data_IF_827091429431
#
_entry.id   IF_827091429431
#
_cell.length_a   1.000
_cell.length_b   1.000
_cell.length_c   1.000
_cell.angle_alpha   90.00
_cell.angle_beta   90.00
_cell.angle_gamma   90.00
#
_symmetry.space_group_name_H-M   'P 1'
#
loop_
_entity.id
_entity.type
_entity.pdbx_description
1 polymer ?
#
# COMPACT_ATOMS: atom_id res chain seq x y z
N UNK A 1 84.53 61.94 -15.98
CA UNK A 1 82.89 62.20 -15.93
C UNK A 1 82.56 60.60 -15.92
N UNK A 2 81.82 59.84 -15.18
CA UNK A 2 81.47 58.43 -14.59
C UNK A 2 81.18 58.48 -13.01
N UNK A 3 79.76 58.36 -13.18
CA UNK A 3 78.95 58.35 -11.91
C UNK A 3 77.65 58.43 -12.99
N UNK A 4 77.16 57.42 -13.63
CA UNK A 4 75.58 57.75 -14.01
C UNK A 4 75.13 55.87 -14.01
N UNK A 5 76.03 55.02 -14.08
CA UNK A 5 75.52 53.94 -14.01
C UNK A 5 74.88 52.95 -12.53
N UNK A 6 74.96 53.53 -11.51
CA UNK A 6 74.87 53.21 -9.96
C UNK A 6 73.76 52.96 -9.42
N UNK A 7 72.37 54.12 -10.29
CA UNK A 7 71.32 54.55 -9.45
C UNK A 7 69.39 53.92 -10.48
N UNK A 8 70.19 53.56 -11.39
CA UNK A 8 69.13 52.37 -12.52
C UNK A 8 68.65 51.05 -11.49
N UNK A 9 69.40 50.26 -10.26
CA UNK A 9 68.70 49.52 -10.28
C UNK A 9 68.14 49.52 -8.93
N UNK A 10 67.45 50.54 -8.52
CA UNK A 10 66.68 50.80 -7.17
C UNK A 10 65.24 51.15 -7.14
N UNK A 11 64.66 50.52 -8.12
CA UNK A 11 62.92 50.79 -8.64
C UNK A 11 62.74 49.56 -8.85
N UNK A 12 62.60 48.40 -7.78
CA UNK A 12 62.37 47.10 -8.25
C UNK A 12 61.68 46.76 -6.98
N UNK A 13 60.57 46.84 -6.33
CA UNK A 13 59.78 46.13 -5.25
C UNK A 13 59.55 45.27 -5.36
N UNK A 14 60.46 43.92 -4.31
CA UNK A 14 60.49 42.71 -4.53
C UNK A 14 58.53 42.20 -3.66
N UNK A 15 57.63 42.64 -4.82
CA UNK A 15 56.34 42.08 -4.00
C UNK A 15 56.73 40.59 -3.32
N UNK A 16 56.10 40.19 -2.60
CA UNK A 16 56.20 38.75 -1.64
C UNK A 16 55.40 38.30 -1.95
N UNK A 17 55.53 37.08 -2.79
CA UNK A 17 54.92 36.45 -3.58
C UNK A 17 54.51 35.93 -5.04
N UNK A 18 55.48 37.09 -6.03
CA UNK A 18 55.67 36.76 -6.94
C UNK A 18 56.71 35.79 -7.20
N UNK A 19 56.31 34.98 -8.24
CA UNK A 19 57.08 33.40 -8.65
C UNK A 19 57.97 33.76 -9.35
N UNK A 20 59.30 33.35 -8.83
CA UNK A 20 60.62 33.39 -9.61
C UNK A 20 60.46 33.43 -10.78
N UNK A 21 60.93 34.00 -12.31
CA UNK A 21 60.93 33.54 -13.91
C UNK A 21 61.09 32.20 -14.18
N UNK A 22 61.96 32.01 -13.82
CA UNK A 22 61.98 30.27 -13.92
C UNK A 22 61.07 29.32 -13.50
N UNK A 23 60.26 29.63 -12.56
CA UNK A 23 59.38 28.96 -11.28
C UNK A 23 58.19 29.32 -12.52
N UNK A 24 57.60 30.70 -13.02
CA UNK A 24 56.98 31.00 -13.79
C UNK A 24 56.90 30.62 -15.17
N UNK A 25 57.65 30.39 -15.74
CA UNK A 25 58.31 29.80 -16.78
C UNK A 25 57.82 28.14 -16.93
N UNK A 26 58.15 27.54 -15.55
CA UNK A 26 58.22 25.94 -15.03
C UNK A 26 56.40 26.06 -15.34
N UNK A 27 56.02 27.15 -14.76
CA UNK A 27 53.82 26.79 -14.89
C UNK A 27 53.16 27.17 -16.19
N UNK A 28 54.04 27.82 -16.53
CA UNK A 28 53.53 28.15 -18.21
C UNK A 28 53.58 27.43 -18.96
N UNK A 29 54.73 26.41 -18.79
CA UNK A 29 55.02 24.90 -19.73
C UNK A 29 53.91 23.44 -19.54
N UNK A 30 53.24 23.85 -18.24
CA UNK A 30 52.28 22.80 -17.57
C UNK A 30 50.67 23.45 -17.69
N UNK A 31 50.62 24.86 -18.52
CA UNK A 31 48.96 25.15 -18.84
C UNK A 31 48.98 25.46 -20.25
N UNK A 32 47.93 24.97 -20.29
CA UNK A 32 47.16 25.06 -21.68
C UNK A 32 46.71 26.04 -21.75
N UNK A 33 46.18 26.53 -23.64
CA UNK A 33 45.41 27.86 -23.98
C UNK A 33 44.50 28.43 -22.96
N UNK A 34 43.82 27.70 -22.42
CA UNK A 34 42.82 27.76 -21.73
C UNK A 34 42.71 28.12 -19.86
N UNK A 35 44.30 28.37 -20.21
CA UNK A 35 44.73 28.70 -18.30
C UNK A 35 45.10 27.77 -17.48
N UNK A 36 44.50 26.41 -17.79
CA UNK A 36 44.04 25.17 -16.78
C UNK A 36 45.96 24.17 -16.61
N UNK A 37 46.11 23.58 -16.26
CA UNK A 37 47.21 22.63 -15.89
C UNK A 37 46.65 21.40 -16.28
N UNK A 38 47.01 21.40 -17.59
CA UNK A 38 46.86 20.17 -18.24
C UNK A 38 48.24 19.76 -19.51
N UNK A 39 49.15 19.21 -18.57
CA UNK A 39 50.22 18.96 -19.84
C UNK A 39 50.30 18.18 -20.94
N UNK A 40 48.99 17.34 -21.35
CA UNK A 40 48.96 16.87 -22.50
C UNK A 40 48.68 17.37 -23.81
N UNK A 41 47.44 18.30 -23.13
CA UNK A 41 47.06 19.63 -24.12
C UNK A 41 47.95 20.75 -24.24
N UNK A 42 48.99 21.22 -23.23
CA UNK A 42 50.10 21.95 -23.32
C UNK A 42 50.77 21.51 -24.48
N UNK A 43 51.27 20.09 -24.33
CA UNK A 43 52.27 19.58 -25.17
C UNK A 43 51.20 19.56 -26.74
N UNK A 44 50.54 19.14 -26.66
CA UNK A 44 49.46 18.90 -28.31
C UNK A 44 49.38 20.63 -28.58
N UNK A 45 49.13 21.53 -28.20
CA UNK A 45 48.54 22.90 -28.71
C UNK A 45 50.71 23.56 -28.81
N UNK A 46 51.47 23.09 -28.41
CA UNK A 46 52.78 23.73 -28.64
C UNK A 46 53.30 22.65 -29.83
N UNK A 47 52.99 21.85 -30.09
CA UNK A 47 53.55 20.86 -31.59
C UNK A 47 52.64 21.33 -32.25
N UNK A 48 51.42 22.24 -32.60
CA UNK A 48 50.67 22.45 -33.09
C UNK A 48 51.41 24.61 -33.51
N UNK A 49 51.38 25.20 -32.19
CA UNK A 49 52.15 26.29 -32.76
C UNK A 49 53.60 26.46 -33.28
N UNK A 50 54.61 25.57 -32.87
CA UNK A 50 55.99 25.02 -33.62
C UNK A 50 55.69 24.35 -35.31
N UNK A 51 54.61 24.20 -35.48
CA UNK A 51 54.14 24.52 -37.41
C UNK A 51 53.45 25.06 -37.72
N UNK A 52 53.13 26.36 -36.93
CA UNK A 52 52.89 27.57 -37.68
C UNK A 52 51.49 28.08 -37.80
N UNK A 53 51.04 27.02 -36.35
CA UNK A 53 49.19 27.44 -36.78
C UNK A 53 48.68 28.51 -35.54
N UNK A 54 48.05 29.63 -35.81
CA UNK A 54 47.12 30.68 -34.95
C UNK A 54 47.05 30.47 -33.71
N UNK A 55 46.46 30.90 -32.85
CA UNK A 55 46.70 30.69 -31.54
C UNK A 55 45.15 30.47 -31.67
N UNK A 56 44.97 29.38 -30.82
CA UNK A 56 43.03 28.94 -30.40
C UNK A 56 42.45 29.74 -29.96
N UNK A 57 40.89 30.67 -30.98
CA UNK A 57 40.41 31.42 -30.19
C UNK A 57 38.99 30.45 -29.59
N UNK A 58 39.65 30.76 -28.04
CA UNK A 58 38.87 29.92 -27.01
C UNK A 58 37.30 30.77 -27.15
N UNK A 59 36.39 30.09 -28.32
CA UNK A 59 35.20 30.74 -28.24
C UNK A 59 34.38 30.33 -26.62
N UNK A 60 34.26 31.14 -25.76
CA UNK A 60 33.83 31.08 -24.47
C UNK A 60 32.13 30.14 -24.62
N UNK A 61 31.41 30.47 -25.92
CA UNK A 61 30.30 29.57 -26.06
C UNK A 61 30.36 28.68 -26.82
N UNK A 62 31.15 28.55 -27.02
CA UNK A 62 31.32 26.83 -27.83
C UNK A 62 31.48 25.65 -26.74
N UNK A 63 30.52 24.56 -27.23
CA UNK A 63 30.74 23.41 -26.18
C UNK A 63 31.99 23.10 -25.63
N UNK A 64 33.32 23.29 -26.42
CA UNK A 64 34.84 23.01 -26.01
C UNK A 64 35.10 23.57 -24.93
N UNK A 65 34.66 24.37 -23.81
CA UNK A 65 35.01 24.37 -22.74
C UNK A 65 35.03 23.40 -21.84
N UNK A 66 35.65 23.05 -20.94
CA UNK A 66 35.90 21.51 -19.85
C UNK A 66 34.82 22.01 -18.44
N UNK A 67 34.07 23.68 -18.47
CA UNK A 67 34.16 24.06 -17.10
C UNK A 67 32.66 23.71 -16.99
N UNK A 68 31.78 24.17 -18.16
CA UNK A 68 30.50 23.86 -17.78
C UNK A 68 29.68 22.98 -18.77
N UNK A 69 29.87 22.24 -20.14
CA UNK A 69 29.15 20.90 -20.71
C UNK A 69 29.18 19.25 -20.13
N UNK A 70 29.81 19.13 -19.26
CA UNK A 70 30.10 17.70 -19.31
C UNK A 70 29.16 17.34 -17.75
N UNK A 71 29.35 18.37 -16.97
CA UNK A 71 28.34 18.22 -15.59
C UNK A 71 27.07 18.08 -15.96
N UNK A 72 25.97 19.31 -16.82
CA UNK A 72 24.83 18.51 -17.34
C UNK A 72 24.63 17.22 -17.85
N UNK A 73 25.51 16.73 -18.44
CA UNK A 73 25.57 15.04 -19.35
C UNK A 73 26.06 14.40 -18.52
N UNK A 74 26.78 14.42 -17.38
CA UNK A 74 27.10 13.37 -16.26
C UNK A 74 26.19 13.59 -15.20
N UNK A 75 25.38 14.64 -14.59
CA UNK A 75 24.52 14.36 -13.90
C UNK A 75 22.92 13.92 -14.63
N UNK A 76 22.56 14.12 -15.81
CA UNK A 76 21.18 13.37 -16.09
C UNK A 76 22.04 12.09 -16.68
N UNK A 77 22.48 11.68 -17.17
CA UNK A 77 23.06 9.93 -17.51
C UNK A 77 23.43 9.15 -15.98
N UNK A 78 23.51 10.20 -14.59
CA UNK A 78 23.86 9.72 -13.39
C UNK A 78 22.34 9.54 -12.44
N UNK A 79 21.60 10.52 -13.02
CA UNK A 79 20.06 10.15 -12.40
C UNK A 79 19.38 9.01 -13.31
N UNK A 80 19.45 9.11 -14.50
CA UNK A 80 18.76 8.32 -15.26
C UNK A 80 19.30 7.11 -15.18
N UNK A 81 20.40 6.71 -14.66
CA UNK A 81 21.07 5.44 -14.00
C UNK A 81 20.66 5.41 -13.23
N UNK A 82 20.67 5.83 -12.19
CA UNK A 82 20.11 5.53 -10.82
C UNK A 82 18.78 5.61 -10.90
N UNK A 83 18.03 5.89 -11.35
CA UNK A 83 17.02 5.47 -11.77
C UNK A 83 16.59 4.50 -12.38
N UNK A 84 16.92 3.85 -13.38
CA UNK A 84 17.28 2.52 -13.84
C UNK A 84 17.35 1.39 -12.94
N UNK A 85 18.87 1.55 -12.02
CA UNK A 85 19.10 0.31 -11.25
C UNK A 85 18.13 0.17 -10.00
N UNK A 86 17.48 1.47 -9.33
CA UNK A 86 16.29 1.34 -8.41
C UNK A 86 15.36 0.67 -8.99
N UNK A 87 14.82 1.36 -9.97
CA UNK A 87 13.50 0.50 -10.76
C UNK A 87 13.86 -0.63 -10.55
N UNK A 88 15.26 -1.34 -11.18
CA UNK A 88 15.76 -3.14 -11.75
C UNK A 88 14.93 -3.43 -9.92
N UNK A 89 15.83 -2.94 -8.85
CA UNK A 89 15.68 -3.10 -7.52
C UNK A 89 14.79 -3.27 -6.92
N UNK A 90 13.72 -2.38 -7.51
CA UNK A 90 11.94 -2.55 -7.04
C UNK A 90 11.65 -3.80 -7.96
N UNK A 91 11.81 -3.66 -8.66
CA UNK A 91 10.97 -4.78 -9.77
C UNK A 91 11.49 -6.57 -9.25
N UNK A 92 12.89 -6.44 -9.29
CA UNK A 92 13.16 -7.43 -8.77
C UNK A 92 12.86 -8.16 -7.04
N UNK A 93 12.48 -6.75 -6.43
CA UNK A 93 11.82 -7.08 -5.10
C UNK A 93 10.72 -7.28 -4.98
N UNK A 94 10.12 -6.43 -5.74
CA UNK A 94 8.39 -7.19 -6.43
C UNK A 94 8.70 -8.84 -6.80
N UNK A 95 9.16 -9.07 -7.84
CA UNK A 95 9.25 -9.89 -8.33
C UNK A 95 9.83 -11.06 -6.95
N UNK A 96 10.65 -10.97 -6.68
CA UNK A 96 11.39 -11.74 -5.27
C UNK A 96 10.04 -11.97 -4.08
N UNK A 97 9.55 -10.84 -4.31
CA UNK A 97 8.59 -10.90 -3.19
C UNK A 97 7.44 -12.14 -3.30
N UNK A 98 6.62 -11.89 -4.73
CA UNK A 98 5.66 -12.36 -5.45
C UNK A 98 6.36 -14.34 -5.44
N UNK A 99 7.74 -14.17 -5.85
CA UNK A 99 8.30 -15.67 -5.91
C UNK A 99 8.30 -16.28 -4.26
N UNK A 100 8.76 -15.70 -3.48
CA UNK A 100 8.93 -16.06 -2.07
C UNK A 100 7.44 -16.49 -1.67
N UNK A 101 6.53 -15.04 -1.70
CA UNK A 101 5.41 -15.84 -1.12
C UNK A 101 4.36 -17.00 -2.11
N UNK A 102 4.66 -17.04 -3.29
CA UNK A 102 4.34 -18.57 -3.97
C UNK A 102 5.37 -19.63 -3.45
N UNK A 103 5.90 -19.43 -3.40
CA UNK A 103 7.22 -21.15 -2.38
C UNK A 103 6.66 -21.12 -1.31
N UNK A 104 6.75 -20.16 -0.38
CA UNK A 104 5.65 -20.07 0.97
C UNK A 104 4.81 -20.39 1.10
N UNK A 105 3.66 -21.03 0.19
CA UNK A 105 2.65 -21.40 0.60
C UNK A 105 2.68 -23.08 0.70
N UNK A 106 1.97 -23.14 1.60
CA UNK A 106 1.67 -24.42 2.41
C UNK A 106 0.83 -25.17 1.84
N UNK A 107 0.72 -26.90 1.24
CA UNK A 107 0.50 -27.62 0.10
C UNK A 107 -0.25 -28.43 1.27
N UNK A 108 -1.65 -27.77 1.86
CA UNK A 108 -2.23 -28.24 2.77
C UNK A 108 -2.88 -30.24 2.37
N UNK A 109 -2.53 -30.22 1.21
CA UNK A 109 -3.09 -30.96 0.53
C UNK A 109 -2.21 -32.77 1.03
N UNK A 110 -1.51 -32.42 1.19
CA UNK A 110 -0.06 -33.59 1.78
C UNK A 110 -0.08 -33.61 3.04
N UNK A 111 -0.06 -32.52 3.61
CA UNK A 111 -0.04 -32.69 4.93
C UNK A 111 -0.72 -31.30 6.22
N UNK A 112 -1.86 -32.07 7.03
CA UNK A 112 -2.12 -31.48 7.86
C UNK A 112 -1.96 -31.05 9.17
N UNK A 113 -1.10 -30.21 9.86
CA UNK A 113 -0.91 -30.45 10.92
C UNK A 113 -0.89 -28.73 11.74
N UNK A 114 -0.80 -28.17 12.98
CA UNK A 114 -0.43 -27.16 13.44
C UNK A 114 0.50 -26.47 13.03
N UNK A 115 1.39 -26.79 12.33
CA UNK A 115 2.44 -26.41 11.53
C UNK A 115 2.05 -25.56 10.39
N UNK A 116 1.62 -26.67 9.42
CA UNK A 116 0.86 -26.33 8.34
C UNK A 116 0.24 -25.56 8.28
N UNK A 117 -0.82 -25.60 8.62
CA UNK A 117 -1.66 -24.66 8.63
C UNK A 117 -1.61 -23.52 9.41
N UNK A 118 -0.70 -23.54 10.52
CA UNK A 118 -0.28 -22.01 10.83
C UNK A 118 0.55 -21.01 9.83
N UNK A 119 1.79 -22.14 9.02
CA UNK A 119 2.33 -21.51 7.95
C UNK A 119 1.13 -21.26 6.52
N UNK A 120 0.13 -21.86 6.24
CA UNK A 120 -0.81 -21.32 5.61
C UNK A 120 -1.66 -20.34 5.31
N UNK A 121 -2.15 -19.67 6.87
CA UNK A 121 -2.48 -18.60 7.31
C UNK A 121 -1.55 -17.73 7.61
N UNK A 122 0.01 -17.78 7.34
CA UNK A 122 1.08 -16.77 7.33
C UNK A 122 1.49 -16.58 6.00
N UNK A 123 1.37 -17.40 4.94
CA UNK A 123 2.08 -17.04 3.72
C UNK A 123 0.66 -16.64 2.43
N UNK A 124 -0.38 -17.39 2.95
CA UNK A 124 -1.84 -17.79 2.27
C UNK A 124 -1.62 -18.93 1.56
N UNK A 125 -2.53 -18.99 1.14
CA UNK A 125 -3.21 -20.24 0.34
C UNK A 125 -3.59 -20.21 -1.38
N UNK A 126 -2.99 -21.06 -2.17
CA UNK A 126 -3.38 -21.40 -4.03
C UNK A 126 -4.81 -20.87 -3.86
N UNK A 127 -5.36 -20.36 -4.60
CA UNK A 127 -7.27 -20.29 -5.12
C UNK A 127 -6.61 -19.47 -6.32
N UNK A 128 -7.74 -20.43 -7.37
CA UNK A 128 -7.84 -20.03 -8.96
C UNK A 128 -6.46 -19.87 -9.44
N UNK A 129 -6.07 -18.82 -9.73
CA UNK A 129 -4.51 -18.77 -10.83
C UNK A 129 -3.54 -17.49 -9.51
N UNK A 130 -4.30 -17.52 -8.17
CA UNK A 130 -3.66 -16.49 -7.35
C UNK A 130 -3.75 -17.00 -5.62
N UNK A 131 -3.46 -16.14 -4.92
CA UNK A 131 -3.20 -16.67 -3.23
C UNK A 131 -4.72 -15.57 -2.65
N UNK A 132 -5.44 -16.31 -1.87
CA UNK A 132 -5.73 -15.94 -0.52
C UNK A 132 -4.72 -15.46 0.69
N UNK A 133 -5.09 -14.11 0.88
CA UNK A 133 -4.44 -14.14 2.33
C UNK A 133 -5.04 -14.07 3.66
N UNK A 134 -5.06 -14.08 4.74
CA UNK A 134 -5.36 -14.38 6.02
C UNK A 134 -5.42 -13.02 6.73
N UNK A 135 -6.23 -13.05 7.80
CA UNK A 135 -5.44 -11.93 8.91
C UNK A 135 -4.73 -12.13 9.57
N UNK A 136 -3.74 -11.21 9.89
CA UNK A 136 -2.20 -11.50 10.46
C UNK A 136 -2.80 -12.40 12.00
N UNK A 137 -3.86 -11.88 12.61
CA UNK A 137 -3.83 -11.87 14.13
C UNK A 137 -5.01 -13.63 14.23
N UNK A 138 -4.40 -14.79 14.18
CA UNK A 138 -4.97 -15.95 14.27
C UNK A 138 -4.81 -17.06 15.26
N UNK A 139 -5.69 -17.75 15.51
CA UNK A 139 -4.90 -19.24 16.28
C UNK A 139 -5.75 -20.25 15.80
N UNK A 140 -4.92 -21.41 15.62
CA UNK A 140 -4.96 -22.60 15.22
C UNK A 140 -5.71 -23.75 16.22
N UNK A 141 -6.56 -23.95 16.26
CA UNK A 141 -7.78 -24.66 18.03
C UNK A 141 -6.94 -25.73 17.31
N UNK A 142 -7.29 -27.05 16.08
CA UNK A 142 -7.21 -28.14 15.81
C UNK A 142 -6.78 -28.31 14.71
N UNK A 143 -5.88 -29.07 14.27
CA UNK A 143 -5.11 -29.01 13.02
C UNK A 143 -4.56 -30.89 12.98
N UNK A 144 -5.63 -31.44 12.93
CA UNK A 144 -5.00 -33.22 13.06
C UNK A 144 -5.30 -34.00 12.04
N UNK A 145 -4.76 -34.95 11.11
CA UNK A 145 -5.31 -36.07 10.25
C UNK A 145 -5.96 -37.03 10.84
N UNK A 146 -5.80 -37.25 12.17
CA UNK A 146 -6.48 -38.55 12.46
C UNK A 146 -8.03 -38.16 13.44
N UNK A 147 -8.28 -36.99 13.61
CA UNK A 147 -9.48 -36.24 13.91
C UNK A 147 -10.40 -36.22 12.59
N UNK A 148 -9.47 -35.86 11.21
CA UNK A 148 -9.79 -35.58 10.21
C UNK A 148 -10.43 -33.94 10.28
N UNK A 149 -9.96 -33.51 11.29
CA UNK A 149 -10.62 -31.53 11.58
C UNK A 149 -9.62 -30.80 11.98
N UNK A 150 -10.02 -29.70 11.15
CA UNK A 150 -9.07 -28.63 11.03
C UNK A 150 -10.01 -27.32 11.38
N UNK A 151 -9.63 -26.87 12.64
CA UNK A 151 -9.96 -25.64 13.35
C UNK A 151 -9.28 -24.42 13.34
N UNK A 152 -9.74 -23.46 12.95
CA UNK A 152 -9.05 -21.86 13.08
C UNK A 152 -9.65 -20.70 13.47
N UNK A 153 -9.26 -20.06 13.94
CA UNK A 153 -9.32 -18.66 14.24
C UNK A 153 -8.82 -17.88 13.92
N UNK A 154 -9.72 -16.42 13.17
CA UNK A 154 -8.77 -15.24 12.41
C UNK A 154 -9.94 -14.54 13.26
N UNK A 155 -8.75 -13.40 13.39
CA UNK A 155 -9.65 -11.71 13.51
C UNK A 155 -9.23 -10.90 13.04
N UNK A 156 -10.55 -10.62 12.06
CA UNK A 156 -10.84 -9.56 11.16
C UNK A 156 -10.41 -8.43 11.84
N UNK A 157 -9.38 -7.00 11.00
CA UNK A 157 -9.41 -5.98 11.56
C UNK A 157 -9.36 -5.38 10.32
N UNK A 158 -9.62 -5.30 9.23
CA UNK A 158 -9.58 -4.69 7.78
C UNK A 158 -11.00 -4.56 7.39
N UNK A 159 -11.76 -4.88 7.49
CA UNK A 159 -13.05 -4.89 7.11
C UNK A 159 -13.96 -3.41 8.26
N UNK A 160 -14.16 -2.47 7.31
CA UNK A 160 -15.01 -1.17 7.96
C UNK A 160 -17.13 -1.71 8.06
N UNK A 161 -16.92 -2.84 7.39
CA UNK A 161 -18.80 -3.01 7.92
C UNK A 161 -18.49 -4.53 7.54
N UNK A 162 -20.27 -5.39 8.26
CA UNK A 162 -20.41 -6.46 8.65
C UNK A 162 -20.56 -7.25 7.29
N UNK A 163 -20.93 -6.72 5.25
CA UNK A 163 -20.73 -6.65 4.96
C UNK A 163 -19.35 -7.36 3.92
N UNK A 164 -18.51 -6.03 3.84
CA UNK A 164 -17.15 -6.57 3.60
C UNK A 164 -16.39 -7.90 4.45
N UNK A 165 -16.80 -7.74 6.34
CA UNK A 165 -16.56 -8.70 6.51
C UNK A 165 -16.93 -10.33 6.00
N UNK A 166 -18.58 -10.48 5.71
CA UNK A 166 -18.68 -11.45 5.51
C UNK A 166 -18.30 -11.43 4.32
N UNK A 167 -17.81 -10.88 3.34
CA UNK A 167 -17.65 -11.24 1.54
C UNK A 167 -16.44 -11.62 1.73
N UNK A 168 -15.11 -11.09 2.44
CA UNK A 168 -14.14 -11.14 2.87
C UNK A 168 -13.51 -12.51 3.51
N UNK A 169 -14.56 -12.75 4.34
CA UNK A 169 -14.06 -14.01 5.18
C UNK A 169 -14.57 -15.32 4.81
N UNK A 170 -15.63 -14.97 4.01
CA UNK A 170 -15.97 -16.20 2.78
C UNK A 170 -15.15 -16.41 1.80
N UNK A 171 -14.84 -15.65 0.89
CA UNK A 171 -13.56 -16.08 0.23
C UNK A 171 -12.81 -16.47 0.71
N UNK A 172 -11.70 -16.59 1.54
CA UNK A 172 -10.92 -16.59 2.54
C UNK A 172 -11.05 -18.06 3.13
N UNK A 173 -12.21 -18.36 4.00
CA UNK A 173 -13.30 -19.54 4.39
C UNK A 173 -13.08 -20.54 3.40
N UNK A 174 -13.66 -20.12 2.23
CA UNK A 174 -13.55 -21.24 1.34
C UNK A 174 -12.04 -21.42 0.64
N UNK A 175 -11.19 -20.64 0.04
CA UNK A 175 -10.00 -20.72 -0.37
C UNK A 175 -9.41 -21.83 0.85
N UNK A 176 -9.29 -21.91 2.39
CA UNK A 176 -8.73 -22.15 3.09
C UNK A 176 -9.53 -24.06 3.03
N UNK A 177 -10.87 -23.82 3.27
CA UNK A 177 -11.60 -24.86 3.14
C UNK A 177 -10.76 -26.07 2.55
N UNK A 178 -11.19 -25.67 0.96
CA UNK A 178 -10.65 -26.50 0.04
C UNK A 178 -9.41 -26.79 -0.17
N UNK A 179 -8.06 -26.18 -0.18
CA UNK A 179 -7.01 -27.02 0.27
C UNK A 179 -6.90 -27.40 1.41
N UNK A 180 -7.55 -27.50 2.42
CA UNK A 180 -7.09 -28.29 3.56
C UNK A 180 -8.02 -29.70 3.32
N UNK A 181 -9.81 -29.73 2.64
CA UNK A 181 -10.37 -30.80 2.07
C UNK A 181 -9.79 -31.84 1.11
N UNK A 182 -8.98 -30.62 0.29
CA UNK A 182 -8.35 -32.06 -0.54
C UNK A 182 -7.30 -32.78 0.06
N UNK A 183 -6.75 -32.82 0.94
CA UNK A 183 -6.17 -33.84 1.67
C UNK A 183 -6.85 -35.01 1.85
N UNK A 184 -6.84 -35.92 1.81
CA UNK A 184 -8.03 -37.93 1.91
C UNK A 184 -8.56 -37.62 3.33
N UNK A 185 -7.34 -37.19 4.24
CA UNK A 185 -7.48 -37.43 5.61
C UNK A 185 -8.41 -36.27 6.17
N UNK A 186 -9.03 -35.00 5.80
CA UNK A 186 -9.85 -34.09 6.62
C UNK A 186 -10.91 -34.46 5.71
N UNK A 187 -11.90 -34.61 6.28
CA UNK A 187 -13.03 -34.18 6.42
C UNK A 187 -14.10 -33.14 6.81
N UNK A 188 -13.68 -32.02 7.94
CA UNK A 188 -13.68 -31.01 8.47
C UNK A 188 -13.02 -29.82 8.85
N UNK A 189 -13.77 -28.67 8.27
CA UNK A 189 -12.54 -27.04 8.21
C UNK A 189 -13.80 -26.52 8.77
N UNK A 190 -13.86 -26.18 10.05
CA UNK A 190 -14.25 -24.98 10.94
C UNK A 190 -13.35 -23.72 10.92
N UNK A 191 -13.87 -22.70 10.23
CA UNK A 191 -12.91 -21.66 10.27
C UNK A 191 -14.08 -20.59 11.11
N UNK A 192 -13.59 -19.71 12.11
CA UNK A 192 -14.23 -18.91 12.86
C UNK A 192 -13.47 -17.20 12.58
N UNK A 193 -14.83 -16.58 12.22
CA UNK A 193 -14.03 -15.01 12.06
C UNK A 193 -14.41 -14.53 13.37
N UNK A 194 -13.58 -13.59 14.40
CA UNK A 194 -13.75 -12.41 14.99
C UNK A 194 -13.38 -11.46 14.64
N UNK A 195 -14.06 -10.63 15.47
CA UNK A 195 -13.85 -9.06 15.28
C UNK A 195 -13.40 -7.88 16.03
N UNK A 196 -13.33 -7.02 16.46
CA UNK A 196 -12.78 -5.71 17.83
C UNK A 196 -14.48 -5.15 17.52
N UNK A 197 -15.05 -4.41 18.19
CA UNK A 197 -16.30 -3.57 18.19
C UNK A 197 -15.94 -2.58 19.47
N UNK A 198 -16.52 -1.08 18.89
CA UNK A 198 -16.23 -0.18 19.67
C UNK A 198 -17.66 -0.15 20.23
N UNK A 199 -18.03 0.60 21.52
CA UNK A 199 -18.75 1.07 22.67
C UNK A 199 -20.11 1.15 21.19
N UNK A 200 -20.62 1.32 20.54
CA UNK A 200 -21.40 1.43 19.27
C UNK A 200 -21.78 0.55 18.81
N UNK A 201 -20.65 -0.94 19.28
CA UNK A 201 -21.23 -2.14 18.42
C UNK A 201 -20.92 -2.48 16.78
N UNK A 202 -19.90 -0.91 16.56
CA UNK A 202 -19.43 -0.99 15.22
C UNK A 202 -18.31 -1.60 14.98
N UNK A 203 -17.78 -2.30 14.06
CA UNK A 203 -16.61 -3.20 13.48
C UNK A 203 -15.42 -2.18 13.66
N UNK A 204 -14.23 -2.45 14.67
CA UNK A 204 -12.92 -1.57 14.84
C UNK A 204 -12.01 -1.93 13.74
N UNK A 205 -11.31 -1.30 12.99
CA UNK A 205 -9.88 -1.40 12.38
C UNK A 205 -8.91 -0.94 12.52
N UNK A 206 -7.94 -1.64 12.18
CA UNK A 206 -6.57 -1.49 12.46
C UNK A 206 -6.45 0.72 11.80
N UNK A 207 -5.55 0.77 12.44
CA UNK A 207 -5.28 2.24 12.12
C UNK A 207 -4.20 2.64 11.78
N UNK A 208 -3.18 3.21 11.04
CA UNK A 208 -1.93 3.68 10.60
C UNK A 208 -1.37 2.67 9.59
N UNK A 209 -2.31 2.48 8.98
CA UNK A 209 -1.99 1.53 7.60
C UNK A 209 -2.00 -0.32 8.62
N UNK A 210 -2.30 -0.46 9.68
CA UNK A 210 -2.01 -1.85 10.20
C UNK A 210 -1.34 -1.84 11.35
N UNK A 211 -0.63 -0.69 11.62
CA UNK A 211 0.53 -0.46 12.86
C UNK A 211 -0.33 -0.30 14.19
N UNK A 212 -1.75 0.30 13.82
CA UNK A 212 -2.41 0.31 15.31
C UNK A 212 -3.50 -0.49 15.51
N UNK A 213 -3.21 -1.79 16.03
CA UNK A 213 -4.25 -3.05 15.82
C UNK A 213 -5.76 -2.65 17.10
N UNK A 214 -6.79 -2.38 16.82
CA UNK A 214 -7.69 -2.53 17.46
C UNK A 214 -7.93 -3.36 18.96
N UNK A 215 -7.91 -2.36 19.97
CA UNK A 215 -7.69 -2.57 21.95
C UNK A 215 -8.94 -3.47 22.17
N UNK A 216 -8.85 -4.57 23.10
CA UNK A 216 -10.12 -5.05 23.86
C UNK A 216 -10.07 -6.59 23.22
N UNK A 217 -11.34 -7.05 23.63
CA UNK A 217 -11.75 -8.80 23.41
C UNK A 217 -12.56 -8.85 21.89
N UNK A 218 -11.72 -9.63 21.20
CA UNK A 218 -12.13 -9.77 20.04
C UNK A 218 -13.47 -10.82 19.79
N UNK A 219 -14.51 -10.65 19.96
CA UNK A 219 -15.54 -11.46 19.56
C UNK A 219 -16.09 -11.63 18.86
N UNK A 220 -16.54 -13.37 18.42
CA UNK A 220 -17.20 -14.03 17.22
C UNK A 220 -18.17 -13.32 16.34
N UNK A 221 -18.28 -13.12 15.02
CA UNK A 221 -19.13 -12.49 14.51
C UNK A 221 -19.75 -13.68 13.78
N UNK A 222 -18.78 -14.36 12.76
CA UNK A 222 -18.98 -15.52 11.51
C UNK A 222 -18.45 -16.98 12.01
N UNK A 223 -18.93 -18.16 11.80
CA UNK A 223 -18.46 -19.79 11.40
C UNK A 223 -18.74 -20.03 10.70
N UNK A 224 -17.36 -20.30 9.59
CA UNK A 224 -17.89 -21.25 8.40
C UNK A 224 -17.46 -22.67 8.30
N UNK A 225 -18.95 -23.42 9.03
CA UNK A 225 -18.02 -24.53 8.86
C UNK A 225 -18.17 -25.63 7.62
N UNK A 226 -17.28 -26.12 6.68
CA UNK A 226 -17.30 -26.78 5.91
C UNK A 226 -16.85 -28.30 6.09
N UNK A 227 -17.98 -29.51 5.41
CA UNK A 227 -17.78 -30.72 5.61
C UNK A 227 -17.86 -32.00 4.52
N UNK A 228 -17.16 -31.95 4.05
CA UNK A 228 -16.57 -32.83 2.96
C UNK A 228 -16.90 -34.55 3.19
N UNK A 229 -17.95 -35.18 2.23
CA UNK A 229 -18.29 -36.78 1.54
C UNK A 229 -17.65 -36.84 0.92
N UNK A 230 -17.28 -38.00 0.64
CA UNK A 230 -16.52 -38.67 -0.29
C UNK A 230 -17.33 -40.07 -0.70
N UNK A 231 -17.92 -40.13 -1.80
CA UNK A 231 -18.58 -41.92 -2.31
C UNK A 231 -17.64 -41.78 -3.71
N UNK A 232 -17.90 -42.94 -4.20
CA UNK A 232 -17.77 -43.40 -5.75
C UNK A 232 -18.26 -42.43 -7.07
N UNK A 233 -19.52 -41.88 -6.44
CA UNK A 233 -20.19 -41.19 -7.52
C UNK A 233 -19.77 -39.62 -7.29
N UNK A 234 -18.86 -39.39 -6.36
CA UNK A 234 -18.20 -38.03 -6.44
C UNK A 234 -17.48 -37.04 -4.95
N UNK A 235 -17.14 -35.98 -4.45
CA UNK A 235 -16.91 -35.27 -3.39
C UNK A 235 -18.39 -34.51 -3.58
N UNK A 236 -18.81 -34.52 -2.04
CA UNK A 236 -19.67 -33.56 -1.63
C UNK A 236 -18.95 -32.67 -0.73
N UNK A 237 -19.22 -31.18 -0.56
CA UNK A 237 -18.72 -30.17 0.17
C UNK A 237 -20.19 -29.63 0.14
N UNK A 238 -20.35 -29.24 1.82
CA UNK A 238 -21.45 -28.60 2.37
C UNK A 238 -20.61 -27.83 3.20
N UNK A 239 -21.08 -26.60 2.95
CA UNK A 239 -20.84 -24.80 3.89
C UNK A 239 -21.85 -24.78 4.62
N UNK A 240 -21.96 -24.53 5.68
CA UNK A 240 -22.94 -24.12 6.67
C UNK A 240 -22.38 -23.16 7.66
N UNK A 241 -22.84 -21.61 7.41
CA UNK A 241 -22.35 -20.35 8.02
C UNK A 241 -23.65 -20.29 9.52
N UNK A 242 -22.73 -20.19 10.34
CA UNK A 242 -23.64 -19.42 11.56
C UNK A 242 -22.89 -18.19 12.24
N UNK A 243 -23.28 -17.57 13.02
CA UNK A 243 -23.41 -16.02 13.96
C UNK A 243 -24.00 -15.44 13.18
N UNK A 244 -24.40 -15.40 11.78
CA UNK A 244 -25.25 -14.21 11.31
C UNK A 244 -26.39 -14.20 12.14
N UNK A 245 -27.16 -13.26 13.32
CA UNK A 245 -28.22 -13.48 13.80
C UNK A 245 -28.88 -12.33 12.94
N UNK A 246 -30.53 -12.19 13.53
CA UNK A 246 -31.44 -11.25 13.07
C UNK A 246 -30.94 -9.65 12.35
N UNK A 247 -30.48 -9.75 13.41
CA UNK A 247 -29.56 -7.90 13.02
C UNK A 247 -28.67 -8.08 12.20
N UNK A 248 -27.65 -9.23 11.99
CA UNK A 248 -27.00 -8.75 10.67
C UNK A 248 -27.39 -9.63 9.58
N UNK A 249 -28.26 -10.44 9.57
CA UNK A 249 -28.69 -11.01 7.93
C UNK A 249 -29.96 -9.64 7.66
N UNK A 250 -30.20 -8.85 8.30
CA UNK A 250 -31.13 -7.11 8.05
C UNK A 250 -30.01 -6.42 7.35
N UNK A 251 -29.09 -6.04 8.25
CA UNK A 251 -27.75 -5.49 7.71
C UNK A 251 -27.36 -5.72 6.44
N UNK A 252 -26.83 -7.16 6.43
CA UNK A 252 -26.44 -7.83 5.50
C UNK A 252 -27.40 -7.74 4.16
N UNK A 253 -28.62 -7.99 4.14
CA UNK A 253 -29.82 -7.67 2.95
C UNK A 253 -29.94 -6.05 2.83
N UNK A 254 -29.69 -5.28 3.81
CA UNK A 254 -30.02 -3.31 3.95
C UNK A 254 -28.85 -3.36 2.86
N UNK A 255 -27.45 -3.42 3.07
CA UNK A 255 -26.44 -3.07 2.33
C UNK A 255 -26.29 -4.10 1.47
N UNK A 256 -26.73 -5.10 0.84
CA UNK A 256 -27.17 -5.35 -0.41
C UNK A 256 -27.59 -4.78 -1.65
N UNK A 257 -29.07 -4.45 -0.60
CA UNK A 257 -30.04 -3.96 -1.38
C UNK A 257 -29.95 -2.62 -1.73
N UNK A 258 -28.95 -1.73 -1.34
CA UNK A 258 -28.32 -0.36 -1.40
C UNK A 258 -26.99 0.10 -1.68
N UNK A 259 -26.31 -0.94 -1.93
CA UNK A 259 -24.85 -1.24 -2.92
C UNK A 259 -25.32 -1.40 -4.56
N UNK A 260 -26.45 -1.91 -5.05
CA UNK A 260 -26.89 -1.95 -6.34
C UNK A 260 -28.02 -1.65 -6.96
N UNK A 261 -28.60 -1.14 -5.74
CA UNK A 261 -29.74 -0.06 -6.20
C UNK A 261 -29.33 1.61 -6.82
N UNK A 262 -29.74 2.07 -8.59
CA UNK A 262 -29.58 3.22 -8.76
C UNK A 262 -30.06 4.28 -8.75
N UNK A 263 -31.14 3.90 -7.51
CA UNK A 263 -32.55 5.33 -7.49
C UNK A 263 -32.04 6.06 -6.45
N UNK A 264 -30.57 6.24 -5.99
CA UNK A 264 -29.79 7.33 -5.02
C UNK A 264 -28.90 7.90 -6.15
N UNK A 265 -28.51 7.22 -7.49
CA UNK A 265 -27.83 8.10 -8.74
C UNK A 265 -28.80 9.11 -9.62
N UNK A 266 -30.38 8.03 -9.92
CA UNK A 266 -31.25 9.24 -10.46
C UNK A 266 -32.24 9.69 -9.73
N UNK A 267 -32.20 9.48 -8.37
CA UNK A 267 -33.16 10.11 -7.83
C UNK A 267 -32.77 11.44 -7.19
N UNK A 268 -31.21 11.83 -7.55
CA UNK A 268 -30.48 13.07 -7.73
C UNK A 268 -30.71 14.03 -8.32
N UNK A 269 -30.95 13.24 -9.96
CA UNK A 269 -31.29 14.00 -11.43
C UNK A 269 -32.56 14.05 -11.64
N UNK A 270 -33.62 13.07 -11.14
CA UNK A 270 -35.28 12.92 -11.88
C UNK A 270 -36.08 13.50 -10.50
N UNK A 271 -35.76 14.48 -9.71
CA UNK A 271 -36.20 14.93 -8.65
C UNK A 271 -36.24 16.19 -7.98
N UNK A 272 -36.59 17.33 -8.43
CA UNK A 272 -36.53 18.51 -7.68
C UNK A 272 -37.43 18.43 -6.51
N UNK A 273 -36.56 19.55 -5.26
CA UNK A 273 -37.31 19.42 -4.10
C UNK A 273 -37.92 18.51 -3.36
N UNK A 274 -37.43 18.20 -1.93
CA UNK A 274 -37.26 19.05 -1.09
C UNK A 274 -36.74 18.47 0.37
N UNK A 275 -36.01 19.43 0.81
CA UNK A 275 -35.55 19.54 2.09
C UNK A 275 -36.33 19.18 2.83
N UNK A 276 -35.56 17.74 3.81
CA UNK A 276 -35.64 18.33 5.12
C UNK A 276 -35.18 17.35 5.97
N UNK A 277 -34.07 18.60 6.27
CA UNK A 277 -32.90 18.74 7.27
C UNK A 277 -33.49 18.27 8.39
N UNK A 278 -33.12 17.46 9.09
CA UNK A 278 -33.66 17.28 10.99
C UNK A 278 -32.53 17.04 11.59
N UNK A 279 -31.30 18.20 11.39
CA UNK A 279 -30.61 18.49 12.43
C UNK A 279 -31.11 18.04 14.05
N UNK A 280 -30.83 17.16 14.96
CA UNK A 280 -31.13 17.03 16.46
C UNK A 280 -30.11 17.52 16.82
N UNK A 281 -30.03 18.73 17.22
CA UNK A 281 -29.35 19.47 18.77
C UNK A 281 -30.17 20.00 19.49
N UNK A 282 -29.36 19.28 20.83
CA UNK A 282 -29.84 19.40 21.87
C UNK A 282 -29.75 21.02 22.68
N UNK A 283 -31.08 21.46 23.60
CA UNK A 283 -31.55 22.37 24.76
C UNK A 283 -32.59 22.79 24.90
N UNK A 284 -33.46 21.85 25.66
CA UNK A 284 -33.25 23.01 27.17
C UNK A 284 -34.93 23.68 27.35
N UNK A 285 -35.48 23.40 28.03
CA UNK A 285 -36.13 24.12 29.35
C UNK A 285 -37.34 24.92 29.07
N UNK A 286 -38.48 24.48 28.87
CA UNK A 286 -39.47 26.01 29.87
C UNK A 286 -41.21 25.78 29.16
N UNK A 287 -41.65 25.00 30.26
CA UNK A 287 -42.90 25.14 31.20
C UNK A 287 -44.13 25.96 29.92
N UNK A 288 -45.49 25.26 30.81
CA UNK A 288 -46.40 26.09 30.63
C UNK A 288 -48.07 25.45 29.81
N UNK A 289 -48.87 25.03 30.32
CA UNK A 289 -50.28 25.25 30.16
C UNK A 289 -51.13 24.84 29.09
N UNK A 290 -51.86 24.20 29.05
CA UNK A 290 -53.42 24.14 29.49
C UNK A 290 -54.19 24.23 28.09
N UNK A 291 -55.70 23.52 27.52
CA UNK A 291 -56.24 22.76 28.27
C UNK A 291 -57.32 22.32 26.99
N UNK A 292 -57.92 21.16 27.22
CA UNK A 292 -59.53 21.11 26.72
C UNK A 292 -59.40 20.23 25.22
N UNK A 293 -60.47 19.64 25.08
CA UNK A 293 -61.71 18.97 26.31
C UNK A 293 -62.21 17.82 25.22
N UNK A 294 -62.75 16.65 26.39
CA UNK A 294 -63.11 15.43 26.03
C UNK A 294 -64.69 15.56 25.32
N UNK A 295 -65.58 14.89 24.82
CA UNK A 295 -66.33 13.93 24.82
C UNK A 295 -66.52 13.58 23.79
N UNK A 296 -66.74 11.98 24.31
CA UNK A 296 -67.75 10.70 23.59
C UNK A 296 -69.70 11.09 23.87
N UNK A 297 -69.32 10.43 22.64
CA UNK A 297 -70.85 9.37 22.71
C UNK A 297 -71.62 8.47 21.32
N UNK A 298 -71.54 6.62 21.74
CA UNK A 298 -71.43 6.69 20.59
C UNK A 298 -73.20 6.16 20.90
N UNK A 299 -74.03 5.51 19.78
CA UNK A 299 -75.10 4.63 19.74
C UNK A 299 -74.86 3.85 18.53
N UNK A 300 -75.08 2.22 18.98
CA UNK A 300 -75.51 1.29 17.81
C UNK A 300 -76.24 1.42 16.61
N UNK A 301 -76.45 0.81 15.80
CA UNK A 301 -77.50 0.70 14.58
C UNK A 301 -77.02 -0.48 13.56
N UNK A 302 -77.93 -1.43 13.81
CA UNK A 302 -77.96 -2.76 13.21
C UNK A 302 -78.01 -3.35 11.52
N UNK A 303 -77.84 -4.29 11.79
CA UNK A 303 -78.48 -5.20 10.29
C UNK A 303 -78.05 -5.25 8.90
N UNK A 304 -77.31 -5.85 8.60
CA UNK A 304 -77.55 -7.31 7.49
C UNK A 304 -77.83 -7.10 6.04
N UNK A 305 -77.61 -7.71 5.35
CA UNK A 305 -77.65 -9.11 4.77
C UNK A 305 -76.76 -9.47 3.39
N UNK A 306 -76.42 -10.67 3.39
CA UNK A 306 -76.78 -11.79 2.82
C UNK A 306 -75.89 -11.21 1.14
N UNK A 307 -75.12 -12.11 0.83
CA UNK A 307 -75.12 -13.66 0.49
C UNK A 307 -73.76 -14.23 0.15
#
# INVERSE_FOLDING_TARGET
>A
MAKDDAERSRFARRQKGALDADAAEELFTKVDETGHPNEERAALERARRQGGAAAVDVDPLSGSDPSGSNIEKVITKTAVLFVLIFLVIVVLMQVSCGVIRRANTANLTESVTVRSVASALRGGVEWGNGFTQFPEDFSVQEADENTGRVEVTVTDTTSKDVLECYAGSSVQAQAFAINALLNPRINTVVYHVSVHRNDQGELQKSQLFGFLKPGGDATPIFTFTFSKTQSSDGVNITMVITGANDTIQKELRDQIATSFTPVRVLGGIVGGDSSTKKNTTTGTIGTTGTTGTTNTTGTSDSSSSTK
#
